data_IF_948628871129
#
_entry.id   IF_948628871129
#
_cell.length_a   1.000
_cell.length_b   1.000
_cell.length_c   1.000
_cell.angle_alpha   90.00
_cell.angle_beta   90.00
_cell.angle_gamma   90.00
#
_symmetry.space_group_name_H-M   'P 1'
#
loop_
_entity.id
_entity.type
_entity.pdbx_description
1 polymer ?
#
# COMPACT_ATOMS: atom_id res chain seq x y z
N UNK A 1 -11.23 -13.27 -4.98
CA UNK A 1 -10.48 -12.02 -4.71
C UNK A 1 -9.49 -11.82 -3.80
N UNK A 2 -8.07 -11.99 -4.19
CA UNK A 2 -7.05 -12.14 -3.28
C UNK A 2 -6.86 -10.50 -3.09
N UNK A 3 -6.79 -9.66 -1.92
CA UNK A 3 -6.79 -8.36 -1.36
C UNK A 3 -5.49 -7.99 -0.37
N UNK A 4 -4.98 -7.13 -0.85
CA UNK A 4 -3.79 -6.76 -0.19
C UNK A 4 -3.44 -5.04 0.40
N UNK A 5 -2.62 -4.73 0.96
CA UNK A 5 -2.95 -3.32 2.27
C UNK A 5 -2.33 -2.31 1.90
N UNK A 6 -2.70 -1.25 1.59
CA UNK A 6 -1.40 0.09 1.18
C UNK A 6 -2.17 1.06 2.35
N UNK A 7 -1.22 1.41 3.33
CA UNK A 7 -2.09 2.54 4.39
C UNK A 7 -0.76 4.36 3.61
N UNK A 8 -1.75 4.82 3.57
CA UNK A 8 -0.99 6.29 2.86
C UNK A 8 -1.70 7.50 3.32
N UNK A 9 -1.15 8.49 3.84
CA UNK A 9 -1.63 9.95 4.26
C UNK A 9 -2.33 10.20 3.33
N UNK A 10 -3.72 10.49 3.75
CA UNK A 10 -4.82 10.96 2.99
C UNK A 10 -4.32 12.39 2.07
N UNK A 11 -3.38 13.31 2.51
CA UNK A 11 -2.78 14.32 1.04
C UNK A 11 -1.98 13.82 0.43
N UNK A 12 -1.01 12.63 0.51
CA UNK A 12 -0.29 11.65 -0.16
C UNK A 12 -1.04 11.64 -1.42
N UNK A 13 -1.94 10.50 -1.22
CA UNK A 13 -3.17 10.14 -2.19
C UNK A 13 -3.85 11.35 -3.02
N UNK A 14 -4.26 12.50 -2.48
CA UNK A 14 -4.73 13.08 -2.86
C UNK A 14 -3.78 14.17 -3.91
N UNK A 15 -3.05 14.12 -3.83
CA UNK A 15 -1.79 15.26 -4.23
C UNK A 15 -2.06 14.26 -5.92
N UNK A 16 -2.21 13.10 -5.94
CA UNK A 16 -2.17 12.16 -7.68
C UNK A 16 -3.26 12.24 -7.71
N UNK A 17 -4.37 12.86 -7.48
CA UNK A 17 -5.84 12.39 -7.64
C UNK A 17 -6.21 12.48 -9.08
N UNK A 18 -5.38 13.29 -10.05
CA UNK A 18 -5.89 13.42 -11.69
C UNK A 18 -4.74 12.13 -12.43
N UNK A 19 -3.85 11.52 -11.72
CA UNK A 19 -3.18 10.52 -12.35
C UNK A 19 -3.66 9.45 -12.16
N UNK A 20 -3.79 8.58 -13.18
CA UNK A 20 -4.55 6.84 -13.22
C UNK A 20 -3.62 5.58 -12.33
N UNK A 21 -2.29 6.24 -12.01
CA UNK A 21 -1.58 5.37 -11.05
C UNK A 21 -0.95 6.41 -9.68
N UNK A 22 -0.62 6.07 -8.44
CA UNK A 22 0.04 6.20 -7.27
C UNK A 22 1.29 5.81 -7.14
N UNK A 23 2.14 6.48 -6.75
CA UNK A 23 3.80 6.24 -6.32
C UNK A 23 3.45 6.69 -4.89
N UNK A 24 4.17 5.61 -4.45
CA UNK A 24 4.30 5.90 -3.15
C UNK A 24 5.70 6.40 -2.85
N UNK A 25 6.44 7.26 -1.82
CA UNK A 25 8.15 7.70 -2.01
C UNK A 25 8.69 6.90 -1.95
N UNK A 26 8.60 4.97 -1.75
CA UNK A 26 9.41 4.30 -1.48
C UNK A 26 9.96 3.52 -2.60
N UNK A 27 8.45 3.37 -3.81
CA UNK A 27 8.98 3.23 -5.20
C UNK A 27 10.41 4.06 -5.25
N UNK A 28 10.75 5.11 -5.20
CA UNK A 28 11.64 6.29 -5.99
C UNK A 28 13.18 5.85 -4.34
N UNK A 29 12.77 5.20 -3.07
CA UNK A 29 14.02 5.46 -2.55
C UNK A 29 14.37 3.88 -2.14
N UNK A 30 13.40 2.95 -2.60
CA UNK A 30 13.89 1.16 -2.66
C UNK A 30 13.20 0.92 -3.07
N UNK A 31 12.93 1.02 -4.58
CA UNK A 31 12.72 0.14 -5.89
C UNK A 31 11.14 -0.41 -6.07
N UNK A 32 9.92 -0.29 -4.65
CA UNK A 32 8.89 -0.86 -4.65
C UNK A 32 8.07 -0.37 -3.40
N UNK A 33 6.56 -0.46 -3.76
CA UNK A 33 5.32 0.08 -2.77
C UNK A 33 5.73 -1.35 -1.94
N UNK A 34 5.49 -0.61 -0.50
CA UNK A 34 5.00 -1.45 0.75
C UNK A 34 3.89 -1.82 0.80
N UNK A 35 3.08 -3.03 0.56
CA UNK A 35 2.02 -3.97 0.94
C UNK A 35 2.10 -4.54 2.12
N UNK A 36 0.71 -4.85 2.61
CA UNK A 36 0.46 -5.81 4.05
C UNK A 36 -0.92 -6.62 3.48
N UNK A 37 -0.71 -7.68 3.68
CA UNK A 37 -1.78 -8.80 4.33
C UNK A 37 -2.57 -8.12 5.39
N UNK A 38 -4.33 -8.64 5.06
CA UNK A 38 -4.94 -8.16 6.21
C UNK A 38 -4.24 -7.93 7.55
N UNK A 39 -4.09 -9.35 7.74
CA UNK A 39 -3.40 -9.58 9.23
C UNK A 39 -2.08 -8.79 9.85
N UNK A 40 -1.69 -8.29 8.84
CA UNK A 40 -0.13 -7.15 8.77
C UNK A 40 -0.89 -5.79 9.56
N UNK A 41 -2.22 -5.32 8.84
CA UNK A 41 -2.01 -4.08 8.69
C UNK A 41 -1.87 -3.23 10.17
N UNK A 42 -2.13 -3.78 11.31
CA UNK A 42 -2.43 -3.50 12.46
C UNK A 42 -1.13 -3.01 12.87
N UNK A 43 -0.39 -4.45 12.61
CA UNK A 43 1.47 -4.06 13.16
C UNK A 43 2.23 -3.14 12.43
N UNK A 44 1.88 -2.97 10.89
CA UNK A 44 2.42 -1.56 10.20
C UNK A 44 2.26 -0.88 10.75
N UNK A 45 0.57 -0.20 10.93
CA UNK A 45 0.22 1.08 11.42
C UNK A 45 0.21 1.55 12.64
N UNK A 46 0.71 0.23 13.70
CA UNK A 46 1.44 1.00 14.90
C UNK A 46 2.88 0.91 14.42
N UNK A 47 3.35 0.18 13.89
CA UNK A 47 5.30 0.60 14.20
C UNK A 47 5.58 1.56 13.11
N UNK A 48 5.06 2.35 12.11
CA UNK A 48 5.45 2.92 11.30
C UNK A 48 4.49 4.35 11.07
N UNK A 49 3.38 4.37 11.31
CA UNK A 49 2.11 5.31 11.09
C UNK A 49 1.37 6.13 12.76
N UNK A 50 1.98 5.54 14.01
CA UNK A 50 1.68 5.70 15.01
C UNK A 50 1.28 7.33 15.37
N UNK A 51 2.07 8.27 14.95
CA UNK A 51 1.79 9.66 15.07
C UNK A 51 1.34 10.34 13.65
N UNK A 52 1.27 9.57 12.68
CA UNK A 52 0.66 10.45 11.39
C UNK A 52 -0.64 10.45 11.31
N UNK A 53 -1.30 11.28 11.71
CA UNK A 53 -2.81 11.55 11.32
C UNK A 53 -3.30 11.52 9.29
N UNK A 54 -4.62 11.27 9.48
CA UNK A 54 -5.34 11.81 8.18
C UNK A 54 -5.16 10.23 8.04
N UNK A 55 -4.77 8.78 8.17
CA UNK A 55 -4.65 7.83 7.00
C UNK A 55 -5.85 7.12 5.94
N UNK A 56 -5.33 6.64 5.23
CA UNK A 56 -6.15 5.95 3.91
C UNK A 56 -5.87 4.30 4.28
N UNK A 57 -6.68 3.57 4.74
CA UNK A 57 -6.12 2.07 4.19
C UNK A 57 -6.63 2.11 2.52
N UNK A 58 -6.30 1.84 1.64
CA UNK A 58 -6.18 1.29 -0.10
C UNK A 58 -6.61 -0.36 -0.05
N UNK A 59 -7.64 -0.87 0.02
CA UNK A 59 -7.78 -2.22 -0.42
C UNK A 59 -7.46 -2.53 -2.17
N UNK A 60 -6.34 -3.20 -1.86
CA UNK A 60 -6.20 -3.48 -3.50
C UNK A 60 -6.37 -4.93 -3.82
N UNK A 61 -6.89 -5.32 -5.13
CA UNK A 61 -7.15 -6.19 -5.62
C UNK A 61 -5.84 -7.08 -6.67
N UNK A 62 -4.87 -8.26 -6.29
CA UNK A 62 -3.96 -8.06 -6.68
C UNK A 62 -4.13 -9.12 -8.29
N UNK A 63 -5.38 -9.56 -8.70
CA UNK A 63 -5.83 -10.03 -9.71
C UNK A 63 -6.30 -8.46 -10.77
N UNK A 64 -5.82 -7.59 -10.41
CA UNK A 64 -6.05 -6.55 -11.77
C UNK A 64 -4.69 -5.41 -11.34
N UNK A 65 -3.57 -5.88 -11.00
CA UNK A 65 -2.37 -5.22 -10.30
C UNK A 65 -1.67 -5.50 -11.83
N UNK A 66 -0.95 -4.44 -12.50
CA UNK A 66 -0.88 -3.94 -13.76
C UNK A 66 1.06 -4.30 -13.60
N UNK A 67 1.38 -3.96 -12.44
CA UNK A 67 3.07 -4.60 -12.17
C UNK A 67 3.27 -5.77 -11.38
N UNK A 68 4.12 -5.87 -11.26
CA UNK A 68 5.16 -7.18 -10.24
C UNK A 68 5.11 -7.49 -9.21
N UNK A 69 3.63 -8.11 -7.93
CA UNK A 69 4.12 -8.48 -6.92
C UNK A 69 4.91 -9.14 -6.56
N UNK A 70 5.71 -9.37 -5.43
CA UNK A 70 6.58 -10.02 -5.01
C UNK A 70 6.25 -10.16 -2.96
N UNK A 71 6.07 -11.43 -2.66
CA UNK A 71 6.58 -11.73 -1.33
C UNK A 71 7.41 -11.90 -0.74
N UNK A 72 8.10 -11.35 -0.07
CA UNK A 72 9.45 -10.98 0.13
C UNK A 72 9.64 -11.09 1.69
N UNK A 73 10.41 -11.66 2.66
CA UNK A 73 10.58 -11.92 4.30
C UNK A 73 11.20 -10.47 4.07
N UNK A 74 10.22 -9.69 5.21
CA UNK A 74 10.37 -8.56 6.18
C UNK A 74 11.76 -9.05 7.66
N UNK A 75 11.84 -8.09 8.40
CA UNK A 75 12.82 -8.27 9.53
C UNK A 75 12.47 -10.14 10.33
N UNK A 76 11.17 -9.81 10.37
CA UNK A 76 10.22 -10.47 11.38
C UNK A 76 10.58 -12.15 10.89
N UNK A 77 10.64 -12.31 9.60
CA UNK A 77 10.44 -13.83 8.57
C UNK A 77 9.10 -13.72 8.01
N UNK A 78 8.29 -12.43 8.33
CA UNK A 78 7.32 -12.92 7.40
C UNK A 78 7.13 -12.06 6.24
N UNK A 79 6.19 -12.97 5.61
CA UNK A 79 6.03 -12.29 3.69
C UNK A 79 5.35 -11.46 3.48
N UNK A 80 6.02 -10.12 3.39
CA UNK A 80 4.78 -8.96 2.86
C UNK A 80 4.90 -9.11 1.48
N UNK A 81 3.84 -8.33 1.03
CA UNK A 81 3.40 -7.77 -0.53
C UNK A 81 4.42 -6.49 -0.63
N UNK A 82 5.38 -6.52 -1.92
CA UNK A 82 6.20 -5.22 -2.37
C UNK A 82 5.81 -5.17 -4.08
N UNK A 83 5.15 -3.70 -4.14
CA UNK A 83 4.65 -3.80 -5.66
C UNK A 83 6.00 -3.37 -6.61
N UNK A 84 6.45 -3.76 -7.54
CA UNK A 84 7.89 -3.32 -8.75
C UNK A 84 7.14 -2.42 -9.51
N UNK A 85 6.69 -1.59 -8.99
CA UNK A 85 6.13 -0.55 -9.85
C UNK A 85 5.18 0.74 -9.42
N UNK A 86 4.83 1.54 -10.07
CA UNK A 86 3.11 2.72 -9.71
C UNK A 86 2.58 1.99 -9.45
N UNK A 87 1.24 2.07 -8.38
CA UNK A 87 0.16 1.15 -8.30
C UNK A 87 -0.88 1.71 -9.15
N UNK A 88 -1.80 1.11 -9.90
CA UNK A 88 -2.47 1.23 -10.95
C UNK A 88 -3.95 1.64 -10.44
N UNK A 89 -4.92 2.81 -10.54
CA UNK A 89 -5.55 2.91 -9.04
C UNK A 89 -6.69 2.16 -9.50
N UNK A 90 -7.06 1.80 -10.42
CA UNK A 90 -8.31 0.64 -11.09
C UNK A 90 -8.14 -0.81 -10.32
N UNK A 91 -7.06 -1.20 -9.73
CA UNK A 91 -6.75 -2.22 -8.72
C UNK A 91 -7.17 -1.96 -7.09
N UNK A 92 -7.44 -0.84 -6.83
CA UNK A 92 -8.15 -0.31 -5.68
C UNK A 92 -9.31 -0.19 -6.08
N UNK A 93 -10.12 -1.20 -5.06
CA UNK A 93 -11.34 -1.44 -5.20
C UNK A 93 -12.11 -0.78 -3.81
N UNK A 94 -11.55 -0.90 -2.29
CA UNK A 94 -12.00 -0.09 -1.78
C UNK A 94 -11.03 1.58 -0.77
N UNK A 95 -11.82 2.49 -0.38
CA UNK A 95 -10.93 3.29 0.46
C UNK A 95 -11.72 3.15 1.97
N UNK A 96 -10.64 3.16 3.05
CA UNK A 96 -11.18 2.91 3.81
C UNK A 96 -10.23 4.23 4.89
N UNK A 97 -10.58 5.10 5.97
CA UNK A 97 -10.35 6.05 6.54
C UNK A 97 -9.76 5.42 8.04
N UNK A 98 -8.59 4.72 8.34
CA UNK A 98 -8.45 4.95 9.39
C UNK A 98 -8.20 6.13 10.73
N UNK A 99 -9.12 6.25 11.44
CA UNK A 99 -9.84 7.30 12.77
C UNK A 99 -8.89 7.05 13.51
#
# INVERSE_FOLDING_TARGET
MSLIYHIVPAADWAAQESSPTYEAASLTTEGFIHLSKKEQVGATLSRYYATVPDLLLLHVDTNKLTQELKYEPATNNELFPHLYGPLNKDAVVEIERLN
#
